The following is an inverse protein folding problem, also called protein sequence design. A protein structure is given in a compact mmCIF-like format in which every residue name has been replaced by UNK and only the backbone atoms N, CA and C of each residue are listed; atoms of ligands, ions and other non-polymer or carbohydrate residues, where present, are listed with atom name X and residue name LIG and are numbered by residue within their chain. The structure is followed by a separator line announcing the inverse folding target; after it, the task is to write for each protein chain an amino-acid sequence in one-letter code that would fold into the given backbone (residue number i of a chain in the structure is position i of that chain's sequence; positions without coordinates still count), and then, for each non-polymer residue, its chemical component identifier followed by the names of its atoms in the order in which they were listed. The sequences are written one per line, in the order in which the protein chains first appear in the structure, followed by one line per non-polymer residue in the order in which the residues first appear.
data_IF_477391933088
#
_entry.id   IF_477391933088
#
_cell.length_a   1.000
_cell.length_b   1.000
_cell.length_c   1.000
_cell.angle_alpha   90.00
_cell.angle_beta   90.00
_cell.angle_gamma   90.00
#
_symmetry.space_group_name_H-M   'P 1'
#
loop_
_entity.id
_entity.type
_entity.pdbx_description
1 polymer ?
#
# COMPACT_ATOMS: atom_id res chain seq x y z
N UNK A 1 -16.44 -29.60 -9.29
CA UNK A 1 -16.28 -29.07 -7.85
C UNK A 1 -16.78 -27.67 -8.23
N UNK A 2 -17.29 -27.41 -7.33
CA UNK A 2 -17.16 -25.86 -7.20
C UNK A 2 -16.67 -25.09 -6.97
N UNK A 3 -15.88 -23.70 -7.77
CA UNK A 3 -15.19 -23.00 -7.36
C UNK A 3 -15.05 -22.60 -5.84
N UNK A 4 -14.49 -22.38 -5.16
CA UNK A 4 -13.85 -22.07 -3.50
C UNK A 4 -13.57 -20.11 -4.08
N UNK A 5 -14.90 -19.86 -3.21
CA UNK A 5 -14.86 -18.09 -3.35
C UNK A 5 -14.84 -17.62 -2.02
N UNK A 6 -14.09 -16.64 -2.08
CA UNK A 6 -13.99 -16.03 -0.84
C UNK A 6 -15.12 -14.46 -1.24
N UNK A 7 -15.76 -14.15 -0.07
CA UNK A 7 -16.52 -13.86 -0.58
C UNK A 7 -16.38 -12.10 0.13
N UNK A 8 -16.74 -11.41 -0.24
CA UNK A 8 -16.88 -10.11 -0.10
C UNK A 8 -17.31 -9.19 1.17
N UNK A 9 -16.83 -9.69 2.23
CA UNK A 9 -17.35 -9.76 3.63
C UNK A 9 -17.39 -8.24 4.27
N UNK A 10 -17.25 -6.88 3.69
CA UNK A 10 -17.45 -5.75 3.55
C UNK A 10 -18.22 -4.43 2.71
N UNK A 11 -18.81 -5.40 1.92
CA UNK A 11 -19.89 -5.18 1.14
C UNK A 11 -20.69 -4.81 1.73
N UNK A 12 -21.09 -3.41 1.85
CA UNK A 12 -22.11 -2.90 2.73
C UNK A 12 -22.20 -2.28 3.56
N UNK A 13 -21.05 -2.37 4.50
CA UNK A 13 -20.52 -1.56 5.64
C UNK A 13 -19.42 -1.14 5.76
N UNK A 14 -18.58 -0.99 4.55
CA UNK A 14 -17.48 0.17 3.82
C UNK A 14 -18.24 1.01 3.16
N UNK A 15 -19.20 0.63 2.70
CA UNK A 15 -19.40 1.69 1.25
C UNK A 15 -20.38 1.93 1.42
N UNK A 16 -21.17 2.26 2.75
CA UNK A 16 -22.46 3.10 3.20
C UNK A 16 -21.90 4.92 3.92
N UNK A 17 -22.00 5.71 3.56
CA UNK A 17 -22.02 7.04 4.43
C UNK A 17 -23.12 7.18 5.44
N UNK A 18 -22.90 5.95 6.89
CA UNK A 18 -23.75 6.53 8.02
C UNK A 18 -22.62 6.66 8.84
N UNK A 19 -22.55 8.10 9.18
CA UNK A 19 -21.44 8.55 10.37
C UNK A 19 -21.55 8.23 12.10
N UNK A 20 -22.77 6.72 11.72
CA UNK A 20 -23.28 6.17 12.91
C UNK A 20 -22.67 4.62 13.48
N UNK A 21 -21.63 4.25 13.42
CA UNK A 21 -21.35 2.91 13.93
C UNK A 21 -19.73 3.08 14.89
N UNK A 22 -20.32 2.91 16.03
CA UNK A 22 -19.11 2.67 17.32
C UNK A 22 -19.02 1.15 17.67
N UNK A 23 -18.37 0.35 16.86
CA UNK A 23 -18.28 -1.35 17.26
C UNK A 23 -17.57 -1.40 18.90
N UNK A 24 -18.61 -1.73 20.28
CA UNK A 24 -18.15 -1.70 21.01
C UNK A 24 -16.96 -3.27 21.24
N UNK A 25 -16.38 -3.07 21.86
CA UNK A 25 -15.66 -4.21 21.81
C UNK A 25 -15.46 -4.92 22.95
N UNK A 26 -16.62 -6.24 23.36
CA UNK A 26 -16.78 -7.05 23.90
C UNK A 26 -17.31 -8.24 23.74
N UNK A 27 -16.39 -9.30 23.73
CA UNK A 27 -17.31 -10.83 22.90
C UNK A 27 -17.01 -11.63 21.47
N UNK A 28 -15.98 -11.57 21.74
CA UNK A 28 -15.40 -12.86 20.55
C UNK A 28 -15.47 -13.71 21.43
N UNK A 29 -16.63 -15.00 21.48
CA UNK A 29 -16.26 -16.44 21.53
C UNK A 29 -15.84 -17.08 20.64
N UNK A 30 -14.81 -17.76 20.51
CA UNK A 30 -14.06 -18.69 19.29
C UNK A 30 -15.37 -20.18 18.97
N UNK A 31 -15.99 -19.54 17.55
CA UNK A 31 -16.80 -20.58 16.97
C UNK A 31 -16.40 -21.04 15.87
N UNK A 32 -15.65 -22.70 15.60
CA UNK A 32 -15.77 -23.03 14.37
C UNK A 32 -16.66 -22.81 13.46
N UNK A 33 -16.64 -22.07 12.55
CA UNK A 33 -17.98 -22.38 11.30
C UNK A 33 -17.18 -22.96 10.28
N UNK A 34 -17.84 -24.35 9.88
CA UNK A 34 -17.32 -24.75 8.82
C UNK A 34 -17.82 -23.83 7.41
N UNK A 35 -17.08 -24.00 6.76
CA UNK A 35 -17.08 -23.89 5.49
C UNK A 35 -18.62 -23.61 4.39
N UNK A 36 -19.52 -22.79 4.07
CA UNK A 36 -20.89 -22.67 4.35
C UNK A 36 -20.60 -22.78 2.87
N UNK A 37 -21.18 -23.77 1.84
CA UNK A 37 -21.34 -23.66 0.50
C UNK A 37 -22.39 -22.66 -0.09
N UNK A 38 -22.12 -21.51 -0.18
CA UNK A 38 -23.43 -20.64 -1.00
C UNK A 38 -23.22 -21.10 -2.43
N UNK A 39 -24.70 -21.49 -3.02
CA UNK A 39 -25.19 -22.23 -3.75
C UNK A 39 -25.35 -20.34 -4.57
N UNK A 40 -25.10 -20.37 -5.19
CA UNK A 40 -25.18 -19.38 -6.33
C UNK A 40 -26.38 -19.04 -6.93
N UNK A 41 -27.29 -18.58 -5.88
CA UNK A 41 -28.52 -17.16 -6.21
C UNK A 41 -27.98 -15.61 -6.18
N UNK A 42 -27.79 -14.94 -7.32
CA UNK A 42 -27.38 -13.59 -7.22
C UNK A 42 -27.66 -12.99 -6.23
N UNK A 43 -27.02 -12.55 -5.40
CA UNK A 43 -26.92 -11.24 -4.32
C UNK A 43 -26.99 -10.25 -5.42
N UNK A 44 -28.20 -9.24 -5.81
CA UNK A 44 -28.31 -8.34 -6.05
C UNK A 44 -26.72 -7.43 -6.43
N UNK A 45 -25.92 -7.03 -7.29
CA UNK A 45 -25.48 -5.86 -7.71
C UNK A 45 -25.87 -4.41 -7.43
N UNK A 46 -26.88 -4.68 -6.54
CA UNK A 46 -27.29 -2.90 -5.60
C UNK A 46 -26.24 -2.16 -5.50
N UNK A 47 -24.94 -2.69 -4.54
CA UNK A 47 -24.17 -1.78 -4.15
C UNK A 47 -22.95 -1.53 -5.19
N UNK A 48 -22.67 -2.80 -6.23
CA UNK A 48 -21.60 -2.30 -7.08
C UNK A 48 -21.49 -1.26 -7.98
N UNK A 49 -23.18 -1.02 -8.57
CA UNK A 49 -23.34 0.85 -9.13
C UNK A 49 -23.41 1.91 -8.63
N UNK A 50 -22.67 1.92 -7.20
CA UNK A 50 -22.28 3.36 -6.26
C UNK A 50 -21.07 3.28 -6.15
N UNK A 51 -20.66 2.39 -5.75
CA UNK A 51 -19.09 1.92 -5.98
C UNK A 51 -18.43 2.56 -7.39
N UNK A 52 -18.75 1.40 -8.29
CA UNK A 52 -18.35 1.42 -9.60
C UNK A 52 -18.48 2.86 -10.12
N UNK A 53 -19.70 3.72 -9.68
CA UNK A 53 -19.43 5.53 -9.56
C UNK A 53 -18.49 6.31 -9.05
N UNK A 54 -18.64 5.50 -7.79
CA UNK A 54 -17.44 6.52 -6.82
C UNK A 54 -16.17 6.60 -7.44
N UNK A 55 -15.51 4.65 -7.46
CA UNK A 55 -14.38 4.92 -8.21
C UNK A 55 -14.25 5.58 -9.92
N UNK A 56 -14.91 5.33 -10.22
CA UNK A 56 -15.00 5.94 -11.55
C UNK A 56 -14.77 7.58 -11.61
N UNK A 57 -15.53 8.20 -10.71
CA UNK A 57 -15.41 9.54 -9.92
C UNK A 57 -13.90 9.80 -9.58
N UNK A 58 -13.60 9.59 -8.51
CA UNK A 58 -11.99 9.88 -8.16
C UNK A 58 -10.93 9.07 -9.38
N UNK A 59 -11.12 8.06 -9.98
CA UNK A 59 -10.20 7.83 -11.09
C UNK A 59 -10.00 9.47 -12.28
N UNK A 60 -11.25 9.70 -12.29
CA UNK A 60 -11.06 10.68 -13.72
C UNK A 60 -10.88 12.15 -12.89
N UNK A 61 -11.29 12.43 -11.15
CA UNK A 61 -10.50 13.41 -10.66
C UNK A 61 -9.02 13.56 -11.02
N UNK A 62 -8.52 12.53 -10.78
CA UNK A 62 -6.90 12.41 -10.89
C UNK A 62 -6.44 13.60 -12.50
N UNK A 63 -5.75 14.24 -12.37
CA UNK A 63 -5.37 14.89 -13.29
C UNK A 63 -3.81 15.05 -13.36
N UNK A 64 -3.42 15.30 -15.06
CA UNK A 64 -2.05 15.62 -14.93
C UNK A 64 -1.90 17.21 -14.49
N UNK A 65 -0.91 16.85 -13.36
CA UNK A 65 -0.25 17.65 -12.97
C UNK A 65 0.74 18.77 -13.60
N UNK A 66 0.56 19.03 -14.84
CA UNK A 66 1.35 19.73 -15.55
C UNK A 66 0.55 20.85 -16.04
N UNK A 67 -1.06 20.66 -16.33
CA UNK A 67 -1.80 21.47 -16.31
C UNK A 67 -2.77 22.60 -15.44
N UNK A 68 -2.55 22.51 -14.20
CA UNK A 68 -3.39 22.49 -13.01
C UNK A 68 -2.41 23.70 -12.86
N UNK A 69 -2.92 24.77 -11.86
CA UNK A 69 -1.93 25.62 -11.60
C UNK A 69 -2.38 25.35 -9.75
N UNK A 70 -3.24 24.36 -9.53
CA UNK A 70 -3.97 23.71 -8.48
C UNK A 70 -2.70 22.83 -7.79
N UNK A 71 -1.26 22.85 -7.13
CA UNK A 71 -0.64 21.53 -6.68
C UNK A 71 -1.68 20.53 -5.75
N UNK A 72 -2.60 20.24 -6.73
CA UNK A 72 -3.14 18.81 -5.76
C UNK A 72 -2.60 17.64 -5.48
N UNK A 73 -1.54 17.57 -6.55
CA UNK A 73 -0.54 16.00 -6.28
C UNK A 73 1.09 16.86 -5.56
N UNK A 74 1.82 15.43 -5.69
CA UNK A 74 3.20 15.57 -5.23
C UNK A 74 4.04 16.01 -5.89
N UNK A 75 4.83 16.87 -5.18
CA UNK A 75 5.72 17.53 -6.42
C UNK A 75 6.35 16.83 -7.16
N UNK A 76 7.08 15.40 -6.92
CA UNK A 76 7.83 14.48 -8.03
C UNK A 76 6.32 13.86 -9.06
N UNK A 77 4.95 14.20 -8.57
CA UNK A 77 4.15 13.32 -9.11
C UNK A 77 3.88 13.38 -10.73
N UNK A 78 3.84 11.90 -11.40
CA UNK A 78 4.01 11.94 -13.03
C UNK A 78 3.12 13.22 -13.74
N UNK A 79 3.70 13.78 -15.01
CA UNK A 79 2.98 14.82 -15.75
C UNK A 79 2.22 13.78 -16.28
N UNK A 80 1.83 12.70 -16.65
CA UNK A 80 1.18 11.98 -17.39
C UNK A 80 0.46 10.25 -16.78
N UNK A 81 -0.57 9.90 -17.23
CA UNK A 81 -0.81 8.87 -16.54
C UNK A 81 -1.82 8.38 -18.20
N UNK A 82 -1.33 6.75 -17.96
CA UNK A 82 -0.82 5.69 -16.81
C UNK A 82 0.93 6.16 -17.13
N UNK A 83 1.58 5.64 -16.12
CA UNK A 83 3.01 5.79 -15.95
C UNK A 83 3.18 4.56 -16.87
N UNK A 84 4.27 4.46 -18.05
CA UNK A 84 4.70 3.37 -18.61
C UNK A 84 5.57 2.74 -18.34
N UNK A 85 5.54 1.11 -18.04
CA UNK A 85 6.03 0.71 -17.06
C UNK A 85 6.14 0.57 -15.58
N UNK A 86 4.83 1.13 -15.31
CA UNK A 86 4.63 1.29 -13.54
C UNK A 86 4.78 -0.38 -13.15
N UNK A 87 5.55 -0.49 -12.44
CA UNK A 87 5.98 -2.16 -11.56
C UNK A 87 5.26 -2.29 -10.26
N UNK A 88 5.14 -1.60 -9.32
CA UNK A 88 4.37 -1.47 -8.52
C UNK A 88 3.43 -0.11 -8.11
N UNK A 89 2.69 -0.31 -7.07
CA UNK A 89 1.94 0.89 -6.14
C UNK A 89 1.75 0.56 -5.13
N UNK A 90 2.01 1.69 -4.33
CA UNK A 90 1.92 1.66 -2.50
C UNK A 90 0.40 2.26 -2.45
N UNK A 91 -0.94 1.97 -2.42
CA UNK A 91 -1.99 2.44 -2.13
C UNK A 91 -2.74 2.46 -0.92
N UNK A 92 -3.69 3.51 -0.36
CA UNK A 92 -3.77 3.09 0.80
C UNK A 92 -5.39 2.64 0.91
N UNK A 93 -5.76 1.62 2.08
CA UNK A 93 -6.77 0.67 2.52
C UNK A 93 -7.93 1.14 3.31
N UNK A 94 -7.99 1.92 3.55
CA UNK A 94 -9.09 2.22 4.31
C UNK A 94 -10.03 2.36 3.68
N UNK A 95 -11.38 2.51 4.37
CA UNK A 95 -12.87 2.45 3.77
C UNK A 95 -12.70 3.21 3.09
N UNK A 96 -13.50 3.04 1.39
CA UNK A 96 -13.38 4.01 0.25
C UNK A 96 -13.57 5.29 0.48
N UNK A 97 -14.56 5.70 1.22
CA UNK A 97 -15.15 7.10 1.56
C UNK A 97 -14.57 7.91 2.00
N UNK A 98 -12.90 7.50 2.89
CA UNK A 98 -11.71 8.38 3.53
C UNK A 98 -10.81 8.12 2.38
N UNK A 99 -9.66 6.90 1.76
CA UNK A 99 -8.69 6.76 0.87
C UNK A 99 -9.00 6.35 -0.35
N UNK A 100 -10.46 6.12 -0.67
CA UNK A 100 -10.74 6.22 -2.28
C UNK A 100 -10.03 7.41 -3.07
N UNK A 101 -10.23 8.32 -3.27
CA UNK A 101 -9.67 9.64 -3.77
C UNK A 101 -8.25 9.76 -3.59
N UNK A 102 -7.15 9.06 -2.17
CA UNK A 102 -6.07 9.33 -2.76
C UNK A 102 -5.60 7.66 -3.16
N UNK A 103 -5.93 6.66 -3.04
CA UNK A 103 -5.84 5.60 -3.80
C UNK A 103 -5.70 5.80 -5.72
N UNK A 104 -7.15 6.56 -5.73
CA UNK A 104 -7.46 6.54 -7.48
C UNK A 104 -6.02 7.15 -8.16
N UNK A 105 -4.90 8.02 -7.20
CA UNK A 105 -3.90 8.53 -7.84
C UNK A 105 -2.99 7.46 -7.89
N UNK A 106 -2.34 6.52 -7.09
CA UNK A 106 -1.78 5.48 -7.70
C UNK A 106 -2.46 4.08 -8.51
N UNK A 107 -3.83 4.01 -8.76
CA UNK A 107 -4.02 3.09 -9.68
C UNK A 107 -4.42 3.87 -10.95
N UNK A 108 -4.18 5.40 -10.89
CA UNK A 108 -4.15 6.09 -12.43
C UNK A 108 -2.69 5.59 -12.88
N UNK A 109 -1.68 5.35 -12.23
CA UNK A 109 -0.26 5.01 -12.61
C UNK A 109 -0.31 3.47 -13.50
N UNK A 110 -1.28 2.79 -13.26
CA UNK A 110 -0.82 1.73 -13.88
C UNK A 110 -1.24 1.72 -15.14
N UNK A 111 -0.11 1.03 -15.76
CA UNK A 111 -0.65 0.74 -17.59
C UNK A 111 -1.08 -0.90 -17.48
N UNK A 112 -2.52 -0.79 -17.89
CA UNK A 112 -3.31 -2.05 -17.48
C UNK A 112 -2.99 -2.80 -19.07
N UNK A 113 -2.37 -2.09 -19.89
CA UNK A 113 -2.27 -3.55 -21.55
C UNK A 113 -1.59 -4.87 -21.34
N UNK A 114 -0.59 -4.63 -20.35
CA UNK A 114 0.14 -5.56 -20.72
C UNK A 114 0.27 -6.77 -19.49
N UNK A 115 -0.53 -6.74 -18.35
CA UNK A 115 -0.42 -6.84 -16.91
C UNK A 115 -1.21 -8.18 -17.42
N UNK A 116 -1.26 -9.17 -16.59
CA UNK A 116 -1.78 -10.80 -16.58
C UNK A 116 -1.58 -10.94 -15.04
N UNK A 117 -0.82 -10.81 -14.62
CA UNK A 117 -0.54 -10.94 -13.11
C UNK A 117 -0.32 -9.85 -12.17
N UNK A 118 -1.46 -9.57 -11.09
CA UNK A 118 -1.63 -8.59 -10.22
C UNK A 118 -1.41 -9.34 -8.82
N UNK A 119 0.30 -9.21 -7.90
CA UNK A 119 0.40 -9.70 -7.03
C UNK A 119 0.21 -8.64 -5.57
N UNK A 120 -0.75 -8.98 -4.57
CA UNK A 120 -1.25 -7.99 -3.60
C UNK A 120 -0.93 -8.81 -2.36
N UNK A 121 0.11 -7.20 -1.67
CA UNK A 121 0.73 -7.55 -0.47
C UNK A 121 -0.01 -6.94 0.67
N UNK A 122 -0.79 -7.32 1.46
CA UNK A 122 -1.59 -6.55 2.53
C UNK A 122 -0.79 -7.33 3.84
N UNK A 123 -1.15 -6.07 4.47
CA UNK A 123 -0.65 -6.37 6.08
C UNK A 123 -2.11 -7.31 6.89
N UNK A 124 -1.65 -8.12 7.89
CA UNK A 124 -1.96 -8.98 8.66
C UNK A 124 -2.64 -8.38 9.40
N UNK A 125 -3.79 -7.92 9.68
CA UNK A 125 -4.66 -6.89 11.02
C UNK A 125 -5.17 -8.03 11.84
N UNK A 126 -5.76 -8.93 11.83
CA UNK A 126 -6.68 -10.02 12.48
C UNK A 126 -6.24 -11.39 13.24
N UNK A 127 -5.08 -11.81 11.98
CA UNK A 127 -4.10 -12.68 12.74
C UNK A 127 -2.76 -12.37 12.81
N UNK A 128 -1.84 -12.95 14.23
CA UNK A 128 -0.77 -13.14 14.48
C UNK A 128 -0.13 -13.96 13.18
N UNK A 129 0.54 -13.52 12.74
CA UNK A 129 1.24 -14.41 11.42
C UNK A 129 2.43 -13.78 11.25
N UNK A 130 3.74 -14.62 11.75
CA UNK A 130 5.05 -14.05 12.02
C UNK A 130 5.89 -14.51 10.27
N UNK A 131 5.07 -15.02 9.65
CA UNK A 131 5.21 -15.22 8.01
C UNK A 131 4.79 -14.69 7.16
N UNK A 132 4.51 -14.64 5.92
CA UNK A 132 3.45 -14.40 4.70
C UNK A 132 2.36 -15.90 4.64
N UNK A 133 1.23 -15.57 4.47
CA UNK A 133 0.49 -16.23 3.90
C UNK A 133 -0.18 -16.13 2.17
N UNK A 134 -0.60 -17.70 1.68
CA UNK A 134 -1.07 -17.53 0.67
C UNK A 134 -2.84 -18.35 0.74
N UNK A 135 -3.31 -17.69 -0.23
CA UNK A 135 -4.73 -18.11 -0.13
C UNK A 135 -5.33 -19.21 -0.63
N UNK A 136 -6.50 -20.38 -0.50
CA UNK A 136 -6.44 -21.05 -0.83
C UNK A 136 -7.46 -21.18 -1.77
N UNK A 137 -8.27 -19.98 -1.86
CA UNK A 137 -9.57 -19.89 -2.54
C UNK A 137 -9.49 -20.28 -4.27
N UNK A 138 -10.28 -20.25 -5.06
CA UNK A 138 -10.37 -19.88 -6.60
C UNK A 138 -10.51 -18.87 -6.85
N UNK A 139 -10.80 -17.95 -6.47
CA UNK A 139 -11.86 -16.20 -6.98
C UNK A 139 -12.00 -15.70 -5.71
N UNK A 140 -11.72 -14.33 -5.65
CA UNK A 140 -12.39 -13.28 -4.89
C UNK A 140 -13.46 -12.42 -4.90
N UNK A 141 -14.71 -12.79 -4.64
CA UNK A 141 -15.80 -11.89 -5.20
C UNK A 141 -15.50 -10.10 -4.45
N UNK A 142 -15.90 -9.82 -5.55
CA UNK A 142 -16.13 -7.87 -5.37
C UNK A 142 -17.33 -6.91 -5.84
N UNK A 143 -17.48 -6.16 -4.71
CA UNK A 143 -18.99 -5.61 -5.49
C UNK A 143 -18.95 -5.27 -7.07
N UNK A 144 -18.13 -5.49 -7.63
CA UNK A 144 -17.55 -5.05 -9.23
C UNK A 144 -17.39 -5.89 -9.86
N UNK A 145 -17.23 -7.69 -9.51
CA UNK A 145 -17.40 -8.65 -10.16
C UNK A 145 -15.94 -9.97 -9.66
N UNK A 146 -16.20 -10.80 -10.02
CA UNK A 146 -14.74 -11.71 -9.43
C UNK A 146 -13.72 -11.49 -10.03
N UNK A 147 -12.89 -11.89 -9.28
CA UNK A 147 -10.94 -11.82 -9.47
C UNK A 147 -10.45 -13.06 -9.51
N UNK A 148 -9.71 -13.58 -10.75
CA UNK A 148 -9.37 -15.35 -10.43
C UNK A 148 -8.20 -15.29 -9.40
N UNK A 149 -7.83 -16.18 -8.81
CA UNK A 149 -6.57 -16.46 -8.60
C UNK A 149 -5.70 -17.15 -9.34
N UNK A 150 -4.34 -16.67 -9.27
CA UNK A 150 -3.02 -17.57 -10.00
C UNK A 150 -2.92 -18.94 -9.17
N UNK A 151 -3.92 -19.88 -9.53
CA UNK A 151 -3.51 -21.25 -8.70
C UNK A 151 -2.13 -21.45 -8.95
N UNK A 152 -1.75 -21.30 -10.30
CA UNK A 152 -0.31 -21.95 -10.79
C UNK A 152 1.22 -21.12 -10.17
N UNK A 153 1.16 -19.74 -10.14
CA UNK A 153 1.69 -18.66 -9.13
C UNK A 153 1.89 -19.17 -7.73
N UNK A 154 0.54 -19.12 -7.08
CA UNK A 154 0.05 -19.70 -5.66
C UNK A 154 0.63 -20.92 -5.22
N UNK A 155 0.60 -22.09 -5.88
CA UNK A 155 1.80 -23.49 -6.14
C UNK A 155 2.90 -23.46 -6.15
N UNK A 156 3.58 -22.51 -6.58
CA UNK A 156 5.00 -22.27 -7.09
C UNK A 156 5.18 -21.42 -5.77
N UNK A 157 5.16 -20.90 -5.31
CA UNK A 157 5.34 -19.75 -4.08
C UNK A 157 4.95 -20.61 -2.73
N UNK A 158 3.94 -21.68 -2.77
CA UNK A 158 3.63 -22.53 -1.58
C UNK A 158 5.07 -23.59 -1.63
N UNK A 159 5.20 -24.32 -3.14
CA UNK A 159 6.27 -25.21 -3.16
C UNK A 159 7.75 -24.36 -2.64
N UNK A 160 8.01 -23.55 -2.18
CA UNK A 160 9.21 -23.00 -1.50
C UNK A 160 9.49 -23.46 -0.04
N UNK A 161 8.03 -23.45 0.70
CA UNK A 161 8.16 -23.71 2.00
C UNK A 161 7.90 -22.97 2.79
N UNK A 162 7.83 -21.76 2.49
CA UNK A 162 8.38 -20.26 2.71
C UNK A 162 6.79 -19.97 3.36
N UNK A 163 6.00 -19.76 2.31
CA UNK A 163 4.53 -19.82 3.51
C UNK A 163 3.97 -20.41 3.77
N UNK A 164 2.69 -19.85 4.56
CA UNK A 164 1.72 -20.17 5.18
C UNK A 164 0.46 -20.52 4.19
N UNK A 165 -0.75 -21.53 4.80
CA UNK A 165 -1.87 -20.96 4.68
C UNK A 165 -2.62 -20.10 5.20
N UNK A 166 -3.57 -18.93 4.72
CA UNK A 166 -4.12 -18.33 5.39
C UNK A 166 -5.63 -19.18 5.39
N UNK A 167 -5.85 -18.61 6.25
CA UNK A 167 -7.79 -19.63 6.85
C UNK A 167 -8.64 -18.32 5.72
N UNK A 168 -9.90 -18.33 4.89
CA UNK A 168 -10.77 -17.96 4.66
C UNK A 168 -11.22 -16.13 4.87
N UNK A 169 -10.63 -15.64 5.77
CA UNK A 169 -11.39 -14.44 6.27
C UNK A 169 -10.57 -13.64 6.35
N UNK A 170 -9.31 -13.20 5.54
CA UNK A 170 -8.40 -12.43 5.84
C UNK A 170 -9.00 -11.04 4.52
N UNK A 171 -9.14 -10.09 4.73
CA UNK A 171 -10.01 -8.77 4.12
C UNK A 171 -9.03 -7.49 3.72
N UNK A 172 -9.05 -7.16 2.45
CA UNK A 172 -8.28 -6.09 2.18
C UNK A 172 -9.20 -5.44 1.07
N UNK A 173 -9.48 -4.21 1.38
CA UNK A 173 -10.03 -4.00 0.09
C UNK A 173 -10.29 -3.26 -1.67
N UNK A 174 -8.75 -3.51 -1.72
CA UNK A 174 -7.78 -2.88 -2.48
C UNK A 174 -8.70 -4.03 -3.87
N UNK A 175 -9.09 -4.66 -3.99
CA UNK A 175 -9.66 -5.69 -4.66
C UNK A 175 -10.72 -5.22 -5.61
N UNK A 176 -11.55 -4.37 -4.99
CA UNK A 176 -12.54 -3.50 -5.63
C UNK A 176 -12.27 -2.36 -6.54
N UNK A 177 -10.65 -1.50 -6.13
CA UNK A 177 -9.96 -0.78 -7.38
C UNK A 177 -8.94 -1.84 -8.38
N UNK A 178 -8.79 -2.95 -8.00
CA UNK A 178 -8.01 -4.21 -9.12
C UNK A 178 -9.32 -4.15 -10.53
N UNK A 179 -10.29 -4.53 -9.56
CA UNK A 179 -11.36 -4.72 -10.30
C UNK A 179 -11.62 -4.12 -11.46
N UNK A 180 -11.77 -2.56 -11.14
CA UNK A 180 -12.40 -1.38 -11.76
C UNK A 180 -11.18 -1.21 -12.81
N UNK A 181 -9.92 -1.30 -12.47
CA UNK A 181 -9.12 -0.76 -13.50
C UNK A 181 -8.83 -1.77 -14.75
N UNK A 182 -9.22 -2.85 -14.06
CA UNK A 182 -9.14 -3.95 -15.45
C UNK A 182 -10.42 -4.59 -15.83
N UNK A 183 -11.48 -3.40 -15.95
CA UNK A 183 -12.91 -3.68 -16.32
C UNK A 183 -12.80 -3.91 -17.66
N UNK A 184 -14.06 -5.14 -17.84
CA UNK A 184 -13.59 -5.99 -18.93
C UNK A 184 -12.95 -6.41 -19.39
N UNK A 185 -12.06 -6.70 -18.56
CA UNK A 185 -10.67 -8.14 -19.05
C UNK A 185 -10.91 -9.02 -18.01
N UNK A 186 -10.40 -10.52 -18.90
CA UNK A 186 -10.62 -11.72 -17.84
C UNK A 186 -9.93 -12.52 -17.75
N UNK A 187 -8.30 -11.94 -18.50
CA UNK A 187 -7.23 -12.61 -18.99
C UNK A 187 -6.42 -12.16 -17.64
N UNK A 188 -7.02 -11.59 -16.81
CA UNK A 188 -6.14 -11.39 -15.50
C UNK A 188 -5.86 -12.18 -14.43
N UNK A 189 -5.21 -12.43 -13.62
CA UNK A 189 -4.88 -13.05 -12.45
C UNK A 189 -4.68 -12.42 -10.89
N UNK A 190 -4.93 -12.47 -9.67
CA UNK A 190 -4.51 -12.25 -8.61
C UNK A 190 -3.50 -13.15 -7.96
N UNK A 191 -2.45 -12.68 -7.24
CA UNK A 191 -2.00 -13.66 -6.68
C UNK A 191 -2.16 -12.48 -4.68
N UNK A 192 -2.70 -13.05 -4.33
CA UNK A 192 -2.79 -12.09 -2.78
C UNK A 192 -2.09 -12.77 -1.61
N UNK A 193 -0.92 -12.25 -0.99
CA UNK A 193 -0.43 -12.37 -0.10
C UNK A 193 -0.47 -11.91 1.10
N UNK A 194 -0.73 -12.32 2.21
CA UNK A 194 -1.20 -11.68 3.49
C UNK A 194 0.17 -11.76 4.16
N UNK A 195 0.76 -10.80 4.83
CA UNK A 195 2.09 -10.03 4.97
C UNK A 195 1.84 -10.20 6.74
N UNK A 196 2.23 -10.88 7.51
CA UNK A 196 2.92 -10.90 8.91
C UNK A 196 3.25 -9.56 9.36
N UNK A 197 4.07 -10.28 10.86
CA UNK A 197 4.78 -9.54 11.21
C UNK A 197 6.11 -10.01 10.97
N UNK A 198 7.08 -9.50 10.28
CA UNK A 198 8.42 -9.84 9.97
C UNK A 198 9.51 -8.88 10.63
N UNK A 199 10.40 -9.98 10.55
CA UNK A 199 11.91 -9.32 10.73
C UNK A 199 12.43 -8.45 9.93
N UNK A 200 13.35 -7.62 9.61
CA UNK A 200 13.74 -6.81 8.54
C UNK A 200 14.93 -8.51 7.49
N UNK A 201 14.97 -9.10 8.14
CA UNK A 201 15.28 -10.13 6.58
C UNK A 201 14.93 -11.27 6.24
N UNK A 202 13.36 -11.44 7.54
CA UNK A 202 12.76 -12.26 6.58
C UNK A 202 12.02 -10.92 5.64
N UNK A 203 11.77 -10.26 5.61
CA UNK A 203 11.16 -8.79 4.49
C UNK A 203 12.10 -9.18 3.27
N UNK A 204 13.46 -9.13 3.31
CA UNK A 204 14.45 -9.13 1.97
C UNK A 204 14.81 -10.90 1.99
N UNK A 205 13.97 -11.65 2.54
CA UNK A 205 13.93 -13.54 2.12
C UNK A 205 12.69 -13.57 1.49
N UNK A 206 11.95 -13.34 1.30
CA UNK A 206 9.97 -13.05 1.19
C UNK A 206 10.30 -12.16 -0.58
N UNK A 207 11.57 -10.90 -0.37
CA UNK A 207 11.53 -10.11 -1.36
C UNK A 207 12.19 -11.01 -2.81
N UNK A 208 13.15 -11.53 -1.90
CA UNK A 208 13.84 -12.16 -3.03
C UNK A 208 13.41 -13.49 -3.82
N UNK A 209 12.38 -14.23 -3.17
CA UNK A 209 11.45 -14.97 -3.50
C UNK A 209 10.16 -14.43 -4.27
N UNK A 210 9.66 -12.87 -4.49
CA UNK A 210 9.03 -12.55 -5.29
C UNK A 210 9.74 -11.49 -6.68
N UNK A 211 10.98 -11.24 -6.25
CA UNK A 211 11.99 -10.47 -7.40
C UNK A 211 11.57 -11.15 -8.65
N UNK A 212 11.72 -12.48 -9.06
CA UNK A 212 11.27 -13.08 -10.53
C UNK A 212 10.10 -12.50 -11.27
N UNK A 213 9.54 -12.51 -10.46
CA UNK A 213 7.72 -11.65 -10.55
C UNK A 213 7.85 -10.56 -10.79
N UNK A 214 8.21 -9.25 -10.00
CA UNK A 214 8.45 -8.18 -10.13
C UNK A 214 9.30 -7.57 -11.55
N UNK A 215 10.06 -8.87 -11.70
CA UNK A 215 11.08 -8.36 -12.75
C UNK A 215 10.16 -8.24 -14.58
N UNK A 216 9.17 -9.14 -14.49
CA UNK A 216 8.32 -9.75 -15.39
C UNK A 216 7.64 -8.53 -15.99
N UNK A 217 7.50 -8.57 -16.87
CA UNK A 217 6.72 -7.21 -17.93
C UNK A 217 5.23 -7.64 -17.42
N UNK A 218 4.67 -8.73 -17.33
CA UNK A 218 3.07 -8.90 -17.67
C UNK A 218 2.65 -8.68 -15.84
N UNK A 219 3.64 -8.18 -14.92
CA UNK A 219 3.59 -8.53 -13.33
C UNK A 219 3.35 -6.94 -13.09
N UNK A 220 2.22 -6.58 -12.13
CA UNK A 220 1.99 -5.73 -10.81
C UNK A 220 1.84 -6.02 -9.91
N UNK A 221 2.34 -5.33 -8.93
CA UNK A 221 2.84 -5.65 -7.47
C UNK A 221 2.05 -4.26 -7.16
N UNK A 222 0.28 -4.78 -5.83
CA UNK A 222 0.19 -3.69 -5.33
C UNK A 222 0.52 -3.94 -4.07
N UNK A 223 0.91 -2.67 -2.74
CA UNK A 223 1.14 -2.92 -1.64
C UNK A 223 0.10 -1.76 -0.95
N UNK A 224 -0.54 -2.86 -0.02
CA UNK A 224 -1.36 -2.06 0.74
C UNK A 224 -1.00 -1.59 2.22
N UNK A 225 -1.38 -0.04 2.38
CA UNK A 225 -0.58 0.56 3.05
C UNK A 225 -1.24 1.74 3.30
N UNK A 226 -2.35 2.26 5.01
CA UNK A 226 -2.49 3.20 5.31
C UNK A 226 -1.56 3.37 5.91
N UNK A 227 -0.86 4.80 6.31
CA UNK A 227 0.15 5.59 6.71
C UNK A 227 0.00 5.91 8.51
N UNK A 228 0.69 6.86 9.21
CA UNK A 228 0.07 7.00 10.42
C UNK A 228 -1.23 6.91 10.46
N UNK A 229 -1.41 6.22 11.86
CA UNK A 229 -2.83 6.34 13.15
C UNK A 229 -2.91 6.80 13.80
N UNK A 230 -3.03 7.82 14.07
CA UNK A 230 -2.85 8.45 15.42
C UNK A 230 -3.98 9.19 15.93
N UNK A 231 -3.79 8.69 17.73
CA UNK A 231 -5.28 9.20 18.84
C UNK A 231 -5.08 8.03 19.45
N UNK A 232 -5.88 8.42 20.60
CA UNK A 232 -5.63 7.40 22.11
C UNK A 232 -6.49 6.52 21.67
N UNK A 233 -6.96 6.19 20.09
CA UNK A 233 -8.22 5.11 20.14
C UNK A 233 -6.69 3.85 19.39
N UNK A 234 -5.78 4.85 18.37
CA UNK A 234 -4.77 3.64 18.03
C UNK A 234 -3.45 3.26 19.20
N UNK A 235 -3.77 4.32 20.44
CA UNK A 235 -2.80 4.28 21.29
C UNK A 235 -1.34 4.70 20.80
N UNK A 236 -1.52 5.77 19.50
CA UNK A 236 -0.61 5.99 19.29
C UNK A 236 -0.41 7.69 19.80
N UNK A 237 -0.01 8.81 20.03
CA UNK A 237 -0.37 9.87 20.41
C UNK A 237 1.27 10.59 19.74
N UNK A 238 2.34 10.39 18.86
CA UNK A 238 3.37 10.79 18.93
C UNK A 238 3.30 12.25 18.53
N UNK A 239 4.30 13.03 18.64
CA UNK A 239 4.05 14.66 18.74
C UNK A 239 5.50 14.94 18.73
N UNK A 240 5.79 15.96 17.42
CA UNK A 240 7.04 16.47 17.10
C UNK A 240 6.66 18.15 17.04
N UNK A 241 7.36 18.48 18.50
CA UNK A 241 6.62 19.97 18.81
C UNK A 241 7.19 21.18 18.37
N UNK A 242 8.08 21.05 17.42
CA UNK A 242 8.40 21.80 16.31
C UNK A 242 8.94 21.55 14.99
N UNK A 243 8.86 22.31 14.17
CA UNK A 243 9.28 22.52 12.54
C UNK A 243 10.59 22.04 12.59
N UNK A 244 11.70 22.62 13.36
CA UNK A 244 13.12 22.52 13.21
C UNK A 244 13.74 20.90 13.69
N UNK A 245 12.92 20.69 14.71
CA UNK A 245 13.13 18.91 15.46
C UNK A 245 13.31 17.78 14.41
N UNK A 246 13.89 17.00 14.86
CA UNK A 246 14.16 15.85 14.10
C UNK A 246 12.55 14.63 14.35
N UNK A 247 12.25 13.80 13.04
CA UNK A 247 11.25 13.18 13.54
C UNK A 247 11.58 12.26 14.68
N UNK A 248 12.68 11.98 15.08
CA UNK A 248 13.19 11.03 16.12
C UNK A 248 13.20 11.80 17.45
N UNK A 249 12.69 13.02 17.49
CA UNK A 249 13.12 13.82 18.58
C UNK A 249 11.36 13.88 19.39
N UNK A 250 10.41 13.64 19.06
CA UNK A 250 9.40 13.66 19.32
C UNK A 250 8.68 13.23 20.44
N UNK A 251 7.97 13.38 21.65
CA UNK A 251 7.02 12.39 22.84
C UNK A 251 5.67 12.09 22.32
N UNK A 252 5.56 11.10 23.20
CA UNK A 252 4.00 10.67 23.59
C UNK A 252 3.38 11.83 24.12
N UNK A 253 1.80 12.56 23.69
CA UNK A 253 0.89 13.58 24.02
C UNK A 253 -0.03 12.88 25.03
N UNK A 254 0.24 12.96 26.39
CA UNK A 254 -0.61 12.57 26.82
C UNK A 254 -2.00 14.20 27.67
N UNK A 255 -2.62 13.55 28.95
CA UNK A 255 -3.75 14.81 28.97
C UNK A 255 -3.24 16.12 29.59
N UNK A 256 -1.66 15.83 30.44
CA UNK A 256 -1.28 17.12 30.57
C UNK A 256 -0.29 18.14 29.87
N UNK A 257 0.00 17.57 28.45
CA UNK A 257 0.67 17.50 27.43
C UNK A 257 0.13 18.98 26.98
N UNK A 258 1.06 20.25 26.35
CA UNK A 258 0.47 21.09 25.85
C UNK A 258 1.19 21.32 24.46
N UNK A 259 -0.15 21.48 23.59
CA UNK A 259 0.34 21.58 21.97
C UNK A 259 0.85 22.81 22.10
N UNK A 260 2.26 22.79 21.43
CA UNK A 260 2.84 24.24 20.70
C UNK A 260 1.79 24.70 21.05
N UNK A 261 1.79 26.13 20.89
CA UNK A 261 1.42 27.40 20.37
C UNK A 261 2.89 28.72 20.08
N UNK A 262 2.81 28.84 19.15
CA UNK A 262 3.56 30.57 18.10
C UNK A 262 4.29 30.07 17.52
N UNK A 263 4.78 30.64 17.06
CA UNK A 263 6.01 30.38 16.24
C UNK A 263 7.12 29.42 16.07
N UNK A 264 7.00 28.46 14.76
CA UNK A 264 8.09 27.85 15.05
C UNK A 264 7.61 26.00 15.39
N UNK A 265 6.54 26.31 16.07
CA UNK A 265 5.36 24.98 17.36
C UNK A 265 4.58 24.44 15.75
N UNK A 266 4.95 23.39 16.10
CA UNK A 266 4.22 22.48 15.23
C UNK A 266 2.81 21.97 15.51
N UNK A 267 1.18 22.05 15.13
CA UNK A 267 0.22 21.89 15.48
C UNK A 267 0.59 20.25 15.30
N UNK A 268 -1.06 19.61 15.69
CA UNK A 268 -1.32 18.04 15.58
C UNK A 268 -1.12 17.54 14.54
N UNK A 269 -1.92 17.75 13.71
CA UNK A 269 -1.61 17.68 12.04
C UNK A 269 -0.35 18.28 11.43
N UNK A 270 0.26 19.13 11.71
CA UNK A 270 1.85 19.20 11.50
C UNK A 270 2.58 18.31 11.57
N UNK A 271 2.51 17.94 12.53
CA UNK A 271 3.15 17.02 13.17
C UNK A 271 3.38 15.54 12.57
N UNK A 272 1.98 15.04 12.40
CA UNK A 272 2.11 14.09 11.89
C UNK A 272 2.32 13.89 10.40
N UNK A 273 2.28 15.07 9.91
CA UNK A 273 2.54 15.38 8.42
C UNK A 273 4.08 15.11 8.15
N UNK A 274 4.41 15.55 9.04
CA UNK A 274 6.03 15.56 9.19
C UNK A 274 6.48 14.22 9.34
N UNK A 275 6.04 13.55 10.44
CA UNK A 275 6.57 11.92 10.43
C UNK A 275 6.37 11.00 9.22
N UNK A 276 4.68 11.57 8.74
CA UNK A 276 4.80 10.55 7.51
C UNK A 276 5.65 11.39 6.49
N UNK A 277 6.00 12.05 5.71
CA UNK A 277 6.99 13.01 5.07
C UNK A 277 8.44 12.02 4.82
N UNK A 278 8.26 12.06 6.44
CA UNK A 278 10.03 11.74 6.55
C UNK A 278 10.09 10.18 5.72
N UNK A 279 8.77 9.31 6.26
CA UNK A 279 8.81 8.05 5.83
C UNK A 279 8.61 7.75 4.65
N UNK A 280 7.88 9.06 4.05
CA UNK A 280 7.47 8.92 2.30
C UNK A 280 9.17 9.23 2.31
N UNK A 281 9.85 10.50 2.34
CA UNK A 281 11.38 10.38 2.03
C UNK A 281 12.47 9.43 1.98
N UNK A 282 12.15 8.56 3.41
CA UNK A 282 13.18 7.61 3.28
C UNK A 282 12.93 6.17 2.50
N UNK A 283 11.84 5.79 2.26
CA UNK A 283 11.15 4.67 0.97
C UNK A 283 11.22 5.53 -0.28
N UNK A 284 11.78 6.45 -0.37
CA UNK A 284 11.77 6.99 -1.95
C UNK A 284 12.61 6.91 -2.31
N UNK A 285 12.97 6.20 -3.59
CA UNK A 285 14.51 6.27 -4.51
C UNK A 285 14.95 6.88 -6.32
N UNK A 286 15.72 6.52 -6.57
CA UNK A 286 15.87 6.98 -8.09
C UNK A 286 16.82 6.52 -8.23
N UNK A 287 17.32 4.82 -9.24
CA UNK A 287 18.10 4.71 -9.45
C UNK A 287 19.19 4.95 -10.73
N UNK A 288 18.64 6.28 -10.65
CA UNK A 288 18.72 6.62 -12.35
C UNK A 288 20.91 6.72 -12.86
N UNK A 289 21.48 6.58 -13.17
CA UNK A 289 22.87 6.36 -14.25
C UNK A 289 23.64 7.32 -13.15
N UNK A 290 24.25 7.03 -12.29
CA UNK A 290 25.66 8.21 -12.01
C UNK A 290 26.36 8.42 -12.96
N UNK A 291 26.51 9.45 -12.99
CA UNK A 291 27.72 10.03 -13.87
C UNK A 291 28.81 10.26 -12.75
N UNK A 292 29.24 9.58 -13.17
CA UNK A 292 31.06 9.07 -12.65
C UNK A 292 31.81 11.04 -12.34
N UNK A 293 31.16 11.70 -11.32
CA UNK A 293 32.38 12.70 -10.25
C UNK A 293 32.17 11.93 -8.98
N UNK A 294 33.62 12.17 -8.90
CA UNK A 294 33.85 12.09 -7.45
C UNK A 294 32.97 12.88 -6.28
N UNK A 295 32.59 13.63 -6.40
CA UNK A 295 31.47 14.42 -5.65
C UNK A 295 30.09 14.36 -5.31
N UNK A 296 29.28 13.23 -6.48
CA UNK A 296 28.15 12.46 -6.64
C UNK A 296 27.48 11.83 -5.24
N UNK A 297 27.25 12.61 -4.40
CA UNK A 297 26.65 11.16 -2.75
C UNK A 297 25.44 10.79 -3.16
N UNK A 298 25.48 9.26 -4.00
CA UNK A 298 24.55 8.51 -4.57
C UNK A 298 23.76 8.37 -4.04
N UNK A 299 22.57 8.38 -5.29
CA UNK A 299 21.22 8.54 -4.91
C UNK A 299 20.72 7.28 -4.05
N UNK A 300 19.84 7.27 -3.83
CA UNK A 300 19.56 6.31 -2.46
C UNK A 300 18.49 5.18 -3.24
N UNK A 301 19.18 4.02 -2.85
CA UNK A 301 18.76 2.49 -3.81
C UNK A 301 17.68 1.83 -2.50
N UNK A 302 16.96 0.70 -3.05
CA UNK A 302 15.99 0.36 -2.85
C UNK A 302 16.55 -0.52 -1.25
N UNK A 303 17.93 -0.65 -1.24
CA UNK A 303 18.37 -1.71 -0.31
C UNK A 303 18.82 -0.56 0.51
N UNK A 304 19.22 0.66 0.77
CA UNK A 304 19.32 2.15 2.02
C UNK A 304 17.92 2.20 2.19
N UNK A 305 16.93 2.27 1.18
CA UNK A 305 15.56 3.02 1.63
C UNK A 305 15.15 1.66 2.77
N UNK A 306 15.64 0.16 2.51
CA UNK A 306 14.80 -0.36 3.29
C UNK A 306 15.61 -0.28 4.73
N UNK A 307 16.66 0.03 4.61
CA UNK A 307 17.71 -0.11 5.99
C UNK A 307 16.78 0.88 6.84
N UNK A 308 17.01 1.84 5.81
CA UNK A 308 16.56 3.77 6.58
C UNK A 308 15.06 3.38 6.93
N UNK A 309 14.48 2.73 6.57
CA UNK A 309 12.97 2.68 6.86
C UNK A 309 12.51 1.78 8.17
N UNK A 310 13.20 0.52 8.38
CA UNK A 310 13.44 -0.26 9.09
C UNK A 310 14.05 0.86 10.65
N UNK A 311 15.07 1.09 10.48
CA UNK A 311 15.51 2.28 11.51
C UNK A 311 14.56 3.28 11.53
N UNK A 312 14.11 4.50 11.16
CA UNK A 312 12.79 5.21 11.06
C UNK A 312 11.08 4.23 12.35
N UNK A 313 11.33 2.95 11.88
CA UNK A 313 9.76 2.34 12.06
C UNK A 313 10.54 2.28 14.07
N UNK A 314 11.69 1.90 13.80
CA UNK A 314 12.44 1.41 15.46
C UNK A 314 12.27 3.16 16.34
N UNK A 315 12.72 4.34 15.66
CA UNK A 315 12.76 5.21 16.32
C UNK A 315 11.93 6.27 16.51
N UNK A 316 10.48 6.50 15.50
CA UNK A 316 9.55 6.98 15.74
C UNK A 316 8.23 5.81 15.76
N UNK A 317 8.08 5.16 16.06
CA UNK A 317 7.08 3.87 16.14
C UNK A 317 6.07 4.04 15.57
N UNK A 318 5.95 4.75 14.23
CA UNK A 318 4.78 5.39 13.72
C UNK A 318 3.93 3.92 12.67
N UNK A 319 2.96 4.37 13.36
CA UNK A 319 2.06 3.34 12.92
C UNK A 319 1.36 2.72 11.40
N UNK A 320 2.28 2.98 10.72
CA UNK A 320 2.29 2.63 9.31
C UNK A 320 1.93 0.74 9.22
N UNK A 321 0.75 0.58 9.17
CA UNK A 321 -0.02 -0.88 9.22
C UNK A 321 0.97 -1.64 7.76
N UNK A 322 0.97 -1.01 6.55
CA UNK A 322 1.80 -2.09 5.65
C UNK A 322 3.51 -2.19 5.81
N UNK A 323 3.89 -1.44 6.53
CA UNK A 323 5.38 -1.32 6.66
C UNK A 323 6.02 -2.69 6.55
N UNK A 324 5.45 -3.66 6.60
CA UNK A 324 6.24 -4.74 6.30
C UNK A 324 5.87 -5.27 4.68
N UNK A 325 4.63 -5.11 4.19
CA UNK A 325 4.37 -5.11 2.89
C UNK A 325 5.18 -3.88 2.10
N UNK A 326 5.64 -2.86 2.24
CA UNK A 326 6.62 -1.77 1.97
C UNK A 326 7.96 -2.55 1.95
N UNK A 327 8.45 -3.11 3.40
CA UNK A 327 9.55 -4.12 3.24
C UNK A 327 9.80 -5.32 2.34
N UNK A 328 9.06 -5.88 2.19
CA UNK A 328 8.80 -6.72 1.34
C UNK A 328 9.31 -6.41 -0.50
N UNK A 329 8.17 -5.70 -0.81
CA UNK A 329 8.67 -4.92 -2.07
C UNK A 329 9.83 -3.85 -1.85
N UNK A 330 10.85 -3.19 -1.41
CA UNK A 330 11.91 -2.61 -1.05
C UNK A 330 13.13 -3.90 -1.25
N UNK A 331 12.94 -5.06 -0.53
CA UNK A 331 13.19 -5.82 -0.52
C UNK A 331 13.71 -6.77 -1.63
N UNK A 332 12.13 -6.70 -2.56
CA UNK A 332 12.26 -7.14 -4.09
C UNK A 332 12.98 -6.59 -4.66
N UNK A 333 12.24 -5.18 -5.02
CA UNK A 333 13.72 -4.35 -5.63
C UNK A 333 15.09 -4.04 -5.51
N UNK A 334 15.80 -4.26 -3.91
CA UNK A 334 16.81 -4.34 -3.76
C UNK A 334 17.62 -5.77 -4.56
N UNK A 335 16.75 -7.01 -4.08
CA UNK A 335 17.27 -8.64 -5.11
C UNK A 335 17.41 -7.91 -6.58
N UNK A 336 16.22 -7.37 -6.79
CA UNK A 336 16.24 -6.86 -8.62
C UNK A 336 17.35 -6.29 -8.65
N UNK A 337 17.55 -5.03 -8.44
CA UNK A 337 18.84 -4.23 -8.07
C UNK A 337 20.42 -4.83 -8.76
N UNK A 338 20.33 -5.91 -7.57
CA UNK A 338 21.85 -7.18 -7.27
C UNK A 338 21.74 -8.02 -8.56
N UNK A 339 20.33 -8.34 -8.79
CA UNK A 339 20.97 -9.41 -10.38
C UNK A 339 21.43 -8.89 -11.49
N UNK A 340 20.41 -7.67 -11.63
CA UNK A 340 21.39 -6.59 -12.93
C UNK A 340 22.34 -5.87 -12.92
N UNK A 341 23.40 -5.99 -11.72
CA UNK A 341 24.64 -5.39 -11.49
C UNK A 341 25.71 -6.71 -11.27
N UNK A 342 25.44 -7.98 -11.31
CA UNK A 342 25.84 -9.43 -11.72
C UNK A 342 25.85 -9.71 -13.20
N UNK A 343 24.73 -9.40 -13.68
CA UNK A 343 24.57 -9.63 -15.19
C UNK A 343 25.49 -8.28 -16.09
N UNK A 344 26.19 -7.50 -15.85
CA UNK A 344 26.74 -6.47 -16.48
C UNK A 344 26.77 -6.19 -18.05
N UNK A 345 26.05 -6.95 -18.62
CA UNK A 345 26.09 -7.00 -20.11
C UNK A 345 24.84 -6.61 -21.15
N UNK A 346 23.46 -6.52 -20.32
CA UNK A 346 22.52 -6.07 -21.34
C UNK A 346 22.36 -4.46 -20.73
N UNK A 347 22.41 -3.86 -21.79
CA UNK A 347 21.94 -2.21 -22.35
C UNK A 347 20.76 -2.39 -22.01
N UNK A 348 20.41 -1.18 -21.52
CA UNK A 348 18.86 -1.72 -20.88
C UNK A 348 17.79 -1.61 -19.92
N UNK A 349 19.23 -2.69 -18.67
CA UNK A 349 18.58 -2.29 -17.71
C UNK A 349 18.00 -1.34 -17.02
N UNK A 350 16.70 -1.72 -16.58
CA UNK A 350 15.48 -0.31 -16.14
C UNK A 350 15.46 -0.01 -15.00
N UNK A 351 16.60 1.18 -15.08
CA UNK A 351 16.79 1.73 -13.30
C UNK A 351 14.75 2.11 -13.02
N UNK A 352 15.08 1.63 -11.92
CA UNK A 352 13.34 2.48 -11.46
C UNK A 352 14.19 3.31 -10.60
N UNK A 353 12.87 4.21 -9.84
CA UNK A 353 12.21 4.81 -8.71
C UNK A 353 11.03 4.84 -8.03
N UNK A 354 10.65 4.97 -6.87
CA UNK A 354 9.92 5.30 -6.14
C UNK A 354 9.52 6.36 -6.34
N UNK A 355 7.81 6.82 -6.12
CA UNK A 355 7.83 8.07 -6.47
C UNK A 355 6.60 8.39 -5.58
N UNK A 356 6.08 9.33 -4.67
CA UNK A 356 4.57 9.51 -4.40
C UNK A 356 3.75 10.52 -5.02
N UNK A 357 2.78 10.49 -5.18
CA UNK A 357 1.56 10.28 -5.93
C UNK A 357 0.89 11.56 -5.37
N UNK A 358 -0.22 11.39 -4.13
CA UNK A 358 -0.37 12.39 -3.16
C UNK A 358 -0.40 11.65 -2.03
N UNK A 359 -0.72 12.60 -0.79
CA UNK A 359 -0.69 12.61 0.52
C UNK A 359 -2.29 13.13 0.99
N UNK A 360 -2.53 12.81 1.93
CA UNK A 360 -4.06 13.38 2.27
C UNK A 360 -4.00 12.28 4.23
N UNK A 361 -4.72 13.09 5.25
CA UNK A 361 -5.25 12.75 6.20
C UNK A 361 -6.38 12.42 6.33
N UNK A 362 -7.15 11.91 7.00
CA UNK A 362 -8.66 11.38 7.22
C UNK A 362 -9.48 12.86 8.34
N UNK A 363 -8.22 13.62 9.20
CA UNK A 363 -8.78 14.72 9.64
C UNK A 363 -7.52 15.57 10.08
N UNK A 364 -7.45 16.90 10.08
CA UNK A 364 -6.76 17.75 10.67
C UNK A 364 -6.62 18.15 11.94
N UNK A 365 -6.40 16.88 12.70
CA UNK A 365 -6.50 17.13 14.25
C UNK A 365 -5.74 18.05 14.67
N UNK A 366 -6.61 18.83 15.41
CA UNK A 366 -5.86 20.42 16.46
C UNK A 366 -5.80 19.62 18.32
N UNK A 367 -6.78 18.62 18.26
CA UNK A 367 -6.75 18.97 19.78
C UNK A 367 -6.73 16.98 20.10
N UNK A 368 -6.39 16.56 21.62
CA UNK A 368 -5.56 15.71 22.07
C UNK A 368 -6.48 14.65 21.81
N UNK A 369 -7.45 14.16 21.81
CA UNK A 369 -9.02 14.33 22.05
C UNK A 369 -9.16 13.62 20.28
N UNK A 370 -8.85 14.23 19.21
CA UNK A 370 -9.27 13.97 17.95
C UNK A 370 -8.35 12.82 17.65
N UNK A 371 -8.56 11.92 16.51
CA UNK A 371 -7.57 11.41 15.67
C UNK A 371 -8.15 11.06 14.43
N UNK A 372 -6.65 10.67 13.28
CA UNK A 372 -6.23 10.58 12.31
C UNK A 372 -5.82 9.70 11.82
N UNK A 373 -6.17 9.12 10.35
CA UNK A 373 -5.19 8.14 9.46
C UNK A 373 -4.80 9.18 8.24
N UNK A 374 -3.69 8.59 8.06
CA UNK A 374 -3.12 9.14 7.10
C UNK A 374 -2.73 8.06 5.94
N UNK A 375 -3.11 9.04 4.44
CA UNK A 375 -3.48 8.11 3.46
C UNK A 375 -2.12 8.41 2.33
N UNK A 376 -1.42 7.60 1.56
CA UNK A 376 -0.27 7.96 0.61
C UNK A 376 -0.43 7.19 -0.62
N UNK A 377 -0.40 7.90 -1.64
CA UNK A 377 -0.33 6.47 -2.73
C UNK A 377 1.27 7.11 -3.16
N UNK A 378 1.61 6.24 -3.93
CA UNK A 378 2.96 5.95 -4.45
C UNK A 378 2.88 4.70 -5.98
N UNK A 379 3.86 5.02 -6.96
CA UNK A 379 4.39 4.25 -7.95
C UNK A 379 5.57 3.57 -7.96
N UNK A 380 5.88 2.54 -8.65
CA UNK A 380 7.17 2.10 -8.57
C UNK A 380 7.42 2.03 -10.37
N UNK A 381 8.21 2.90 -11.15
CA UNK A 381 8.79 3.42 -12.25
C UNK A 381 9.92 3.13 -12.73
N UNK A 382 10.26 2.95 -14.24
CA UNK A 382 11.31 3.69 -14.84
C UNK A 382 11.87 5.00 -14.09
N UNK A 383 13.15 5.09 -13.91
CA UNK A 383 13.89 6.40 -13.65
C UNK A 383 13.88 7.58 -15.05
N UNK A 384 13.76 8.39 -14.64
CA UNK A 384 13.62 9.46 -15.73
C UNK A 384 15.06 9.84 -16.59
N UNK A 385 16.13 9.22 -17.42
CA UNK A 385 16.88 10.19 -17.60
C UNK A 385 16.86 11.83 -17.54
N UNK A 386 17.75 12.66 -16.62
CA UNK A 386 17.52 13.66 -16.92
C UNK A 386 18.33 13.83 -18.43
N UNK A 387 17.48 14.65 -19.49
CA UNK A 387 17.65 14.84 -20.51
C UNK A 387 18.93 15.72 -20.60
#
# INVERSE_FOLDING_TARGET
MSPLVRAASHAGSWYTNSSKYHPNPTSYSSLLVPCLYLHTDAVPYRTGSKLDRQLNEWLQAVHDTSTSSSSEGEPDAPTGFPVKGCKAIIAPHAGYAYSGPTAAWAYRCVDVQHIKRIFILGPSHHVALPGCALSQCDQYATPLGPLQLDKKTIAELAATGEFEWMDQQTDEDEHSYVRKIFEGRTDISIVPILVGSLSSTSEKTYGALLEPYLRSPETLFIVSSDFCHWGARFGYTYYIPRVEMDVGQGEALNKGSNVGAGKGCCTIDESIEKLDREGMRIISFDQAPRRTSEDDVGGRTPRSAHQEFNAYLKQTRNTICGRHPIGVLLGALAAWAESEYESERSEGSGQHRLVWTRYEQSERVKELKGSSVSYASAFVGPSVGKG
#
